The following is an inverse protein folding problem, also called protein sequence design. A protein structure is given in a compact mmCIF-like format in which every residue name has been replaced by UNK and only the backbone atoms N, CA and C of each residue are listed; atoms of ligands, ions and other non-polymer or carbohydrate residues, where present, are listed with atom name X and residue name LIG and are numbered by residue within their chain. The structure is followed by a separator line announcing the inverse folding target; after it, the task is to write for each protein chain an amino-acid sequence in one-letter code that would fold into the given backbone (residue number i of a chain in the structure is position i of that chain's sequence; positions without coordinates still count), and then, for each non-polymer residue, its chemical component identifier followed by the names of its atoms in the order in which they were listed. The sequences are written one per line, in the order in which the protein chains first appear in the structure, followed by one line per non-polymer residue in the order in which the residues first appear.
data_IF_975317764968
#
_entry.id   IF_975317764968
#
_cell.length_a   1.000
_cell.length_b   1.000
_cell.length_c   1.000
_cell.angle_alpha   90.00
_cell.angle_beta   90.00
_cell.angle_gamma   90.00
#
_symmetry.space_group_name_H-M   'P 1'
#
loop_
_entity.id
_entity.type
_entity.pdbx_description
1 polymer ?
#
# COMPACT_ATOMS: atom_id res chain seq x y z
N UNK A 1 -8.22 29.90 -23.97
CA UNK A 1 -8.47 30.06 -22.16
C UNK A 1 -9.86 29.18 -21.65
N UNK A 2 -10.67 29.09 -22.11
CA UNK A 2 -12.30 28.67 -21.61
C UNK A 2 -12.19 27.09 -21.34
N UNK A 3 -11.36 26.35 -22.46
CA UNK A 3 -11.05 24.66 -22.61
C UNK A 3 -9.97 25.05 -21.39
N UNK A 4 -8.91 25.79 -21.13
CA UNK A 4 -8.02 25.34 -20.15
C UNK A 4 -8.35 25.37 -18.66
N UNK A 5 -9.51 26.66 -18.57
CA UNK A 5 -10.29 26.50 -17.19
C UNK A 5 -11.31 25.57 -16.78
N UNK A 6 -11.41 24.93 -17.75
CA UNK A 6 -12.66 23.44 -17.48
C UNK A 6 -11.89 22.63 -17.14
N UNK A 7 -11.25 22.30 -17.54
CA UNK A 7 -9.89 21.32 -17.05
C UNK A 7 -9.26 21.25 -15.69
N UNK A 8 -8.67 22.71 -15.10
CA UNK A 8 -8.20 22.95 -14.32
C UNK A 8 -8.96 22.80 -13.47
N UNK A 9 -10.49 23.18 -13.23
CA UNK A 9 -11.51 23.24 -12.64
C UNK A 9 -12.07 21.43 -12.30
N UNK A 10 -12.45 20.53 -13.49
CA UNK A 10 -12.14 19.10 -13.32
C UNK A 10 -11.11 18.45 -12.42
N UNK A 11 -10.05 18.93 -12.98
CA UNK A 11 -9.05 18.46 -11.92
C UNK A 11 -9.07 18.86 -10.51
N UNK A 12 -9.19 20.31 -10.27
CA UNK A 12 -9.27 20.57 -9.03
C UNK A 12 -10.72 20.00 -8.31
N UNK A 13 -11.73 19.64 -8.63
CA UNK A 13 -13.00 19.34 -8.00
C UNK A 13 -12.30 17.37 -8.00
N UNK A 14 -11.79 17.07 -8.68
CA UNK A 14 -11.42 15.74 -8.64
C UNK A 14 -10.61 15.25 -7.66
N UNK A 15 -9.25 16.36 -7.42
CA UNK A 15 -8.33 15.90 -6.42
C UNK A 15 -9.08 16.54 -5.17
N UNK A 16 -9.96 17.33 -5.29
CA UNK A 16 -10.65 18.02 -3.61
C UNK A 16 -11.53 16.93 -2.90
N UNK A 17 -12.32 16.59 -3.97
CA UNK A 17 -13.56 15.36 -3.30
C UNK A 17 -13.11 14.04 -3.10
N UNK A 18 -12.23 13.29 -3.73
CA UNK A 18 -11.84 12.63 -3.69
C UNK A 18 -10.20 12.05 -2.42
N UNK A 19 -9.65 13.56 -2.43
CA UNK A 19 -8.44 13.54 -1.63
C UNK A 19 -8.88 14.14 -0.40
N UNK A 20 -10.16 14.22 0.26
CA UNK A 20 -10.55 14.31 1.57
C UNK A 20 -10.76 12.81 1.91
N UNK A 21 -11.05 11.85 1.21
CA UNK A 21 -11.29 10.08 1.79
C UNK A 21 -9.96 9.86 2.35
N UNK A 22 -8.82 9.95 0.83
CA UNK A 22 -7.53 9.28 1.31
C UNK A 22 -6.53 10.17 2.27
N UNK A 23 -6.91 11.30 2.70
CA UNK A 23 -6.18 12.08 3.95
C UNK A 23 -6.71 12.31 5.36
N UNK A 24 -8.32 11.57 5.16
CA UNK A 24 -8.85 11.04 6.76
C UNK A 24 -8.16 9.90 7.88
N UNK A 25 -7.03 10.40 8.43
CA UNK A 25 -6.51 9.91 9.51
C UNK A 25 -7.67 9.27 10.59
N UNK A 26 -7.40 8.44 10.91
CA UNK A 26 -8.01 7.75 12.12
C UNK A 26 -7.44 7.03 13.08
N UNK A 27 -8.22 7.39 14.07
CA UNK A 27 -6.69 6.35 15.78
C UNK A 27 -7.33 4.95 15.86
N UNK A 28 -9.25 5.09 15.19
CA UNK A 28 -10.15 4.08 15.74
C UNK A 28 -10.17 2.78 14.61
N UNK A 29 -10.35 1.92 15.06
CA UNK A 29 -10.55 0.43 13.97
C UNK A 29 -11.88 0.12 13.35
N UNK A 30 -12.97 0.67 14.95
CA UNK A 30 -13.82 -0.12 14.85
C UNK A 30 -15.05 0.37 13.70
N UNK A 31 -14.56 1.50 12.56
CA UNK A 31 -15.69 1.96 11.81
C UNK A 31 -14.94 2.55 10.52
N UNK A 32 -14.66 1.51 10.29
CA UNK A 32 -14.17 1.60 8.56
C UNK A 32 -15.95 1.58 7.59
N UNK A 33 -15.93 2.64 7.11
CA UNK A 33 -16.87 3.00 6.54
C UNK A 33 -17.49 2.14 5.45
N UNK A 34 -18.30 1.48 5.14
CA UNK A 34 -19.45 1.12 4.30
C UNK A 34 -19.11 1.96 2.99
N UNK A 35 -19.19 1.41 2.01
CA UNK A 35 -18.89 2.39 0.73
C UNK A 35 -19.85 2.06 0.25
N UNK A 36 -20.58 3.34 -0.27
CA UNK A 36 -22.30 3.91 -0.44
C UNK A 36 -21.60 3.15 -2.27
N UNK A 37 -22.83 2.06 -2.19
CA UNK A 37 -23.44 1.65 -3.48
C UNK A 37 -24.32 2.48 -4.17
N UNK A 38 -23.54 3.13 -5.20
CA UNK A 38 -24.57 4.28 -5.96
C UNK A 38 -23.99 5.67 -5.99
N UNK A 39 -22.49 5.13 -6.10
CA UNK A 39 -21.55 6.33 -6.76
C UNK A 39 -21.90 6.14 -8.65
N UNK A 40 -21.78 7.61 -9.08
CA UNK A 40 -21.55 7.77 -10.40
C UNK A 40 -20.81 6.83 -10.89
N UNK A 41 -20.85 6.02 -12.50
CA UNK A 41 -19.60 5.26 -12.88
C UNK A 41 -18.63 6.34 -13.73
N UNK A 42 -18.61 7.63 -13.83
CA UNK A 42 -17.74 8.13 -14.44
C UNK A 42 -17.18 8.86 -13.62
N UNK A 43 -17.63 8.75 -12.14
CA UNK A 43 -17.36 9.43 -10.87
C UNK A 43 -16.32 8.61 -10.46
N UNK A 44 -16.56 7.47 -10.39
CA UNK A 44 -15.86 5.98 -9.84
C UNK A 44 -14.88 5.72 -10.80
N UNK A 45 -14.57 5.96 -12.18
CA UNK A 45 -13.45 5.73 -12.99
C UNK A 45 -12.66 6.67 -12.81
N UNK A 46 -13.10 8.49 -12.52
CA UNK A 46 -12.22 9.23 -12.50
C UNK A 46 -11.35 8.89 -11.12
N UNK A 47 -12.20 8.66 -9.99
CA UNK A 47 -11.78 8.57 -8.30
C UNK A 47 -10.56 7.35 -8.59
N UNK A 48 -10.99 5.98 -9.42
CA UNK A 48 -9.72 4.71 -9.81
C UNK A 48 -8.80 5.36 -10.23
N UNK A 49 -8.98 6.08 -11.24
CA UNK A 49 -7.82 6.82 -12.23
C UNK A 49 -6.66 7.48 -11.23
N UNK A 50 -7.23 7.94 -10.93
CA UNK A 50 -6.43 8.98 -9.80
C UNK A 50 -5.88 8.43 -8.28
N UNK A 51 -6.37 7.36 -7.90
CA UNK A 51 -5.76 6.17 -7.01
C UNK A 51 -4.92 5.38 -7.98
N UNK A 52 -5.01 5.14 -8.80
CA UNK A 52 -3.38 4.59 -9.56
C UNK A 52 -2.64 5.25 -10.14
N UNK A 53 -2.95 7.23 -9.69
CA UNK A 53 -2.29 7.97 -10.43
C UNK A 53 -1.19 8.32 -8.92
N UNK A 54 -1.61 8.30 -7.49
CA UNK A 54 -1.30 8.50 -6.29
C UNK A 54 -0.38 7.17 -6.28
N UNK A 55 -0.72 6.14 -6.33
CA UNK A 55 0.08 4.86 -5.96
C UNK A 55 1.41 4.88 -6.52
N UNK A 56 1.30 5.18 -8.06
CA UNK A 56 2.78 4.83 -8.97
C UNK A 56 3.69 5.86 -8.37
N UNK A 57 3.11 7.39 -7.93
CA UNK A 57 3.56 8.30 -8.70
C UNK A 57 4.85 8.67 -7.28
N UNK A 58 5.94 8.85 -7.40
CA UNK A 58 7.09 8.76 -6.70
C UNK A 58 7.23 9.66 -4.95
N UNK A 59 6.39 10.76 -5.23
CA UNK A 59 6.25 11.27 -3.87
C UNK A 59 5.74 10.44 -3.10
N UNK A 60 4.28 9.81 -3.29
CA UNK A 60 3.85 9.27 -2.55
C UNK A 60 4.33 7.86 -2.13
N UNK A 61 5.74 7.47 -2.57
CA UNK A 61 6.81 6.23 -1.90
C UNK A 61 7.21 6.86 -0.92
N UNK A 62 7.64 7.93 -0.55
CA UNK A 62 8.32 8.56 0.79
C UNK A 62 7.73 8.25 2.14
N UNK A 63 8.72 7.58 3.13
CA UNK A 63 8.65 7.65 4.58
C UNK A 63 9.61 8.29 4.80
N UNK A 64 9.27 8.51 6.41
CA UNK A 64 10.14 9.48 6.86
C UNK A 64 10.52 8.05 8.43
N UNK A 65 11.49 7.26 9.24
CA UNK A 65 11.50 6.80 10.17
C UNK A 65 12.07 7.38 11.27
N UNK A 66 11.86 7.00 12.35
CA UNK A 66 12.14 7.66 13.60
C UNK A 66 12.40 6.45 14.79
N UNK A 67 13.54 5.44 15.52
CA UNK A 67 13.68 4.84 16.09
C UNK A 67 14.98 4.03 15.84
N UNK A 68 14.93 3.14 16.91
CA UNK A 68 16.41 2.91 17.04
C UNK A 68 16.78 1.61 15.77
N UNK A 69 17.79 1.54 15.08
CA UNK A 69 18.32 0.81 14.40
C UNK A 69 19.48 1.04 13.36
N UNK A 70 19.76 0.40 13.00
CA UNK A 70 20.71 0.34 11.54
C UNK A 70 20.29 -0.04 10.23
N UNK A 71 19.77 0.55 9.08
CA UNK A 71 18.83 -0.60 8.09
C UNK A 71 19.52 0.24 6.29
N UNK A 72 20.11 -0.33 5.43
CA UNK A 72 20.69 0.29 4.59
C UNK A 72 19.88 -1.01 3.06
N UNK A 73 19.22 -0.48 2.56
CA UNK A 73 18.60 -1.17 1.52
C UNK A 73 18.81 -0.22 0.37
N UNK A 74 19.44 -0.94 -0.87
CA UNK A 74 19.14 -0.04 -2.05
C UNK A 74 18.68 -1.56 -3.37
N UNK A 75 17.19 -0.70 -3.76
CA UNK A 75 17.08 -2.08 -4.75
C UNK A 75 16.33 -1.03 -6.09
N UNK A 76 16.43 -1.59 -6.84
CA UNK A 76 16.31 -1.82 -8.28
C UNK A 76 15.08 -3.07 -9.00
N UNK A 77 15.33 -3.96 -8.34
CA UNK A 77 14.26 -4.92 -8.47
C UNK A 77 14.02 -5.90 -7.24
N UNK A 78 13.24 -7.33 -7.51
CA UNK A 78 13.44 -8.17 -6.45
C UNK A 78 14.37 -8.85 -6.96
N UNK A 79 15.33 -9.03 -7.76
CA UNK A 79 16.31 -9.80 -8.44
C UNK A 79 17.84 -8.95 -8.07
N UNK A 80 17.73 -7.45 -8.34
CA UNK A 80 18.51 -6.58 -8.10
C UNK A 80 18.56 -5.80 -6.97
N UNK A 81 18.17 -6.54 -5.64
CA UNK A 81 18.49 -5.87 -4.62
C UNK A 81 19.67 -6.07 -3.77
N UNK A 82 20.09 -5.30 -2.88
CA UNK A 82 21.06 -5.43 -1.20
C UNK A 82 20.75 -4.78 -0.30
N UNK A 83 20.83 -5.14 0.85
CA UNK A 83 20.66 -4.60 1.91
C UNK A 83 21.16 -5.44 3.38
N UNK A 84 21.52 -4.63 4.21
CA UNK A 84 21.59 -5.45 5.36
C UNK A 84 21.04 -4.08 7.15
N UNK A 85 20.46 -5.05 7.71
CA UNK A 85 20.15 -4.84 9.12
C UNK A 85 18.97 -4.69 9.97
N UNK A 86 18.84 -3.79 10.70
CA UNK A 86 17.21 -4.01 11.29
C UNK A 86 16.49 -2.63 12.06
N UNK A 87 15.90 -2.47 12.15
CA UNK A 87 14.83 -1.48 12.98
C UNK A 87 13.95 -1.73 13.63
N UNK A 88 14.08 -0.97 14.68
CA UNK A 88 12.30 -0.84 15.30
C UNK A 88 12.05 0.77 15.65
N UNK A 89 11.11 0.96 14.76
CA UNK A 89 10.71 2.28 14.75
C UNK A 89 9.55 2.63 14.47
N UNK A 90 8.86 4.21 14.79
CA UNK A 90 7.73 4.42 13.97
C UNK A 90 7.48 5.52 12.72
N UNK A 91 6.98 5.26 11.80
CA UNK A 91 7.19 5.55 10.51
C UNK A 91 6.14 6.67 10.62
N UNK A 92 6.32 7.61 9.23
CA UNK A 92 5.10 8.54 9.06
C UNK A 92 5.95 8.85 7.58
N UNK A 93 4.14 8.60 6.75
CA UNK A 93 4.17 9.04 5.18
C UNK A 93 3.32 8.43 4.48
N UNK A 94 3.86 8.05 3.33
CA UNK A 94 3.24 7.53 2.21
C UNK A 94 3.43 5.90 1.61
N UNK A 95 2.71 5.37 1.35
CA UNK A 95 2.82 4.13 0.86
C UNK A 95 1.74 3.25 -0.37
N UNK A 96 2.30 4.48 -1.06
CA UNK A 96 0.84 4.88 -2.48
C UNK A 96 0.16 5.01 -1.86
N UNK A 97 -1.51 4.89 -1.85
CA UNK A 97 -2.50 5.34 -0.73
C UNK A 97 -2.78 5.02 -0.09
N UNK A 98 -1.71 4.41 1.24
CA UNK A 98 -2.09 4.24 2.18
C UNK A 98 -1.23 5.28 2.78
N UNK A 99 -1.41 5.69 3.83
CA UNK A 99 -0.85 7.15 4.26
C UNK A 99 -1.73 6.85 5.59
N UNK A 100 -0.43 7.69 7.17
CA UNK A 100 -0.04 7.57 8.35
C UNK A 100 1.47 7.54 8.92
N UNK A 101 0.96 7.44 10.24
CA UNK A 101 1.71 6.71 11.46
C UNK A 101 1.80 5.32 11.90
N UNK A 102 2.38 4.74 11.94
CA UNK A 102 2.64 3.48 11.89
C UNK A 102 3.81 2.85 12.68
N UNK A 103 3.88 2.02 13.59
CA UNK A 103 5.30 1.10 13.97
C UNK A 103 5.21 0.10 13.07
N UNK A 104 6.84 -0.11 13.02
CA UNK A 104 7.58 -0.94 11.42
C UNK A 104 8.51 -1.53 12.84
N UNK A 105 8.97 -2.95 13.36
CA UNK A 105 10.01 -3.72 13.15
C UNK A 105 10.13 -4.35 11.89
N UNK A 106 11.74 -4.27 11.27
CA UNK A 106 12.02 -4.37 9.52
C UNK A 106 13.21 -5.30 10.28
N UNK A 107 14.05 -6.33 9.74
CA UNK A 107 14.92 -7.16 9.77
C UNK A 107 15.15 -7.54 8.22
N UNK A 108 16.23 -6.92 7.70
CA UNK A 108 16.60 -7.30 6.13
C UNK A 108 18.00 -7.47 5.99
N UNK A 109 18.06 -8.51 5.13
CA UNK A 109 19.65 -9.34 4.44
C UNK A 109 20.12 -10.04 3.74
N UNK A 110 20.64 -9.73 3.12
CA UNK A 110 21.14 -10.42 1.62
C UNK A 110 20.94 -9.62 0.73
N UNK A 111 21.66 -10.27 -0.80
CA UNK A 111 21.81 -9.53 -1.95
C UNK A 111 21.10 -10.77 -2.86
N UNK A 112 20.56 -9.75 -4.28
CA UNK A 112 19.61 -10.37 -5.06
C UNK A 112 18.48 -11.22 -4.78
N UNK A 113 18.55 -12.81 -5.17
CA UNK A 113 17.66 -14.00 -4.65
C UNK A 113 18.07 -14.15 -3.44
N UNK A 114 19.03 -14.49 -3.16
CA UNK A 114 19.08 -14.81 -1.83
C UNK A 114 18.86 -13.67 -0.55
N UNK A 115 17.59 -13.01 -0.58
CA UNK A 115 17.57 -11.76 0.67
C UNK A 115 16.28 -12.71 1.53
N UNK A 116 16.78 -12.37 2.99
CA UNK A 116 15.57 -12.63 3.91
C UNK A 116 15.34 -10.60 4.64
N UNK A 117 13.69 -11.17 4.76
CA UNK A 117 13.03 -9.95 5.29
C UNK A 117 12.09 -10.34 5.75
N UNK A 118 12.07 -9.76 7.13
CA UNK A 118 10.61 -9.55 8.04
C UNK A 118 10.37 -8.54 8.54
N UNK A 119 9.03 -8.24 8.28
CA UNK A 119 8.43 -6.43 8.58
C UNK A 119 7.55 -7.32 9.47
N UNK A 120 6.90 -6.14 10.43
CA UNK A 120 5.90 -6.41 11.53
C UNK A 120 5.34 -4.79 11.22
N UNK A 121 4.53 -4.38 10.95
CA UNK A 121 3.71 -3.10 10.46
C UNK A 121 2.32 -3.10 12.25
N UNK A 122 2.21 -2.11 12.75
CA UNK A 122 1.18 -1.83 13.68
C UNK A 122 0.73 -0.24 13.64
N UNK A 123 -0.40 0.34 12.69
CA UNK A 123 -0.99 0.92 12.45
C UNK A 123 -1.31 1.72 13.62
N UNK A 124 -0.70 3.29 14.06
CA UNK A 124 -0.90 3.38 14.75
C UNK A 124 -2.20 5.04 15.01
N UNK A 125 -1.86 5.50 13.61
CA UNK A 125 -2.68 6.60 12.91
C UNK A 125 -2.80 6.44 11.67
N UNK A 126 -3.93 5.92 11.08
CA UNK A 126 -4.02 5.14 9.69
C UNK A 126 -4.89 5.94 8.79
N UNK A 127 -5.24 5.59 7.43
CA UNK A 127 -6.18 5.96 6.29
C UNK A 127 -7.03 4.58 6.51
N UNK A 128 -8.05 4.12 5.70
CA UNK A 128 -8.58 3.17 5.74
C UNK A 128 -7.95 2.30 5.04
N UNK A 129 -6.87 2.56 3.83
CA UNK A 129 -6.10 1.88 2.76
C UNK A 129 -4.96 1.13 4.04
N UNK A 130 -4.11 1.92 4.90
CA UNK A 130 -3.14 1.16 5.45
C UNK A 130 -3.74 0.49 6.85
N UNK A 131 -4.96 0.52 7.33
CA UNK A 131 -5.52 -0.19 7.87
C UNK A 131 -6.37 -1.45 7.90
N UNK A 132 -6.12 -2.02 6.00
CA UNK A 132 -7.03 -3.23 4.98
C UNK A 132 -5.94 -3.63 4.89
N UNK A 133 -4.68 -3.16 4.84
CA UNK A 133 -3.41 -3.66 4.81
C UNK A 133 -2.94 -4.73 5.88
N UNK A 134 -2.92 -3.88 7.33
CA UNK A 134 -2.75 -4.50 8.01
C UNK A 134 -3.00 -5.54 8.87
N UNK A 135 -4.95 -5.34 8.27
CA UNK A 135 -6.08 -6.57 8.42
C UNK A 135 -5.10 -8.05 7.84
N UNK A 136 -4.94 -7.73 6.56
CA UNK A 136 -4.38 -8.89 5.29
C UNK A 136 -3.05 -9.21 5.77
N UNK A 137 -2.48 -8.70 5.94
CA UNK A 137 -0.99 -9.39 6.37
C UNK A 137 -0.95 -9.46 7.95
N UNK A 138 -1.64 -9.02 8.76
CA UNK A 138 -1.88 -9.65 10.44
C UNK A 138 -2.04 -11.16 10.39
N UNK A 139 -3.03 -11.90 9.12
CA UNK A 139 -2.93 -13.26 9.17
C UNK A 139 -1.94 -14.17 8.23
N UNK A 140 -1.12 -12.91 7.81
CA UNK A 140 -0.03 -13.75 7.28
C UNK A 140 1.37 -13.79 7.52
N UNK A 141 1.05 -13.24 8.66
CA UNK A 141 2.28 -13.16 10.28
C UNK A 141 3.07 -14.41 10.87
N UNK A 142 3.47 -15.64 9.53
CA UNK A 142 4.38 -16.61 9.48
C UNK A 142 5.09 -16.16 8.74
N UNK A 143 6.46 -16.16 9.65
CA UNK A 143 8.17 -16.33 9.32
C UNK A 143 8.25 -16.88 7.83
N UNK A 144 8.01 -16.14 7.23
CA UNK A 144 8.39 -16.98 5.12
C UNK A 144 9.92 -16.44 5.01
N UNK A 145 10.36 -17.59 4.66
CA UNK A 145 11.82 -17.21 3.59
C UNK A 145 12.03 -16.84 2.68
N UNK A 146 11.70 -15.82 2.27
CA UNK A 146 11.40 -14.89 1.16
C UNK A 146 11.93 -14.90 -0.41
N UNK A 147 11.90 -16.08 -0.36
CA UNK A 147 12.69 -16.21 -2.15
C UNK A 147 11.91 -16.10 -2.81
N UNK A 148 10.47 -16.07 -2.79
CA UNK A 148 9.15 -16.01 -3.51
C UNK A 148 7.65 -15.16 -2.91
N UNK A 149 8.14 -14.85 -1.66
CA UNK A 149 6.86 -14.15 -1.07
C UNK A 149 6.41 -12.65 -0.24
N UNK A 150 7.62 -11.81 -1.14
CA UNK A 150 7.55 -10.26 -0.20
C UNK A 150 6.46 -9.98 -0.86
N UNK A 151 5.21 -10.38 0.07
CA UNK A 151 3.79 -9.66 -0.08
C UNK A 151 4.05 -7.85 -0.32
N UNK A 152 4.82 -7.52 0.49
CA UNK A 152 5.52 -6.16 0.92
C UNK A 152 6.05 -5.48 -0.22
N UNK A 153 6.52 -5.89 -1.66
CA UNK A 153 7.87 -5.44 -2.29
C UNK A 153 6.68 -5.98 -3.56
N UNK A 154 7.08 -5.73 -4.84
CA UNK A 154 6.39 -6.12 -6.22
C UNK A 154 8.19 -6.35 -6.88
N UNK A 155 7.95 -7.19 -7.95
CA UNK A 155 9.35 -7.85 -8.42
C UNK A 155 10.19 -6.76 -9.09
N UNK A 156 9.42 -5.69 -9.91
CA UNK A 156 9.50 -4.45 -10.37
C UNK A 156 9.80 -3.27 -9.65
N UNK A 157 9.84 -2.80 -8.31
CA UNK A 157 10.16 -1.95 -7.26
C UNK A 157 11.71 -1.44 -7.38
N UNK A 158 11.18 -0.48 -7.70
CA UNK A 158 12.49 0.78 -7.47
C UNK A 158 12.89 1.47 -6.79
N UNK A 159 13.74 1.42 -5.31
CA UNK A 159 13.85 1.58 -4.26
C UNK A 159 15.07 2.17 -3.50
N UNK A 160 14.85 2.65 -2.53
CA UNK A 160 16.55 2.47 -0.98
C UNK A 160 15.43 3.17 0.11
N UNK A 161 16.66 2.70 1.25
CA UNK A 161 15.98 2.19 2.46
C UNK A 161 17.26 3.12 3.20
N UNK A 162 17.33 4.18 4.22
CA UNK A 162 18.36 4.15 4.38
C UNK A 162 17.72 4.79 6.04
N UNK A 163 18.34 4.23 6.97
CA UNK A 163 18.71 4.60 8.38
C UNK A 163 19.55 4.35 9.65
N UNK A 164 19.95 5.53 9.55
CA UNK A 164 21.15 5.82 10.74
C UNK A 164 20.59 6.05 12.08
N UNK A 165 20.79 5.20 12.63
CA UNK A 165 20.72 5.69 14.27
C UNK A 165 19.37 5.32 14.72
N UNK A 166 19.18 6.87 15.17
CA UNK A 166 17.76 7.45 15.32
C UNK A 166 16.29 7.71 13.95
N UNK A 167 17.40 7.98 13.16
CA UNK A 167 16.25 8.75 11.39
C UNK A 167 16.63 8.05 10.52
N UNK A 168 16.15 7.86 9.77
CA UNK A 168 15.63 7.38 8.64
C UNK A 168 14.84 7.48 7.26
N UNK A 169 14.85 7.45 6.30
CA UNK A 169 14.12 7.85 4.85
C UNK A 169 14.22 5.94 4.21
N UNK A 170 12.86 6.19 3.83
CA UNK A 170 12.36 4.90 3.05
C UNK A 170 11.49 5.29 2.02
N UNK A 171 12.11 5.30 0.71
CA UNK A 171 12.12 6.00 -0.75
C UNK A 171 11.25 4.96 -1.70
N UNK A 172 10.38 4.65 -1.79
CA UNK A 172 9.71 3.83 -3.16
C UNK A 172 9.67 4.68 -4.31
N UNK A 173 11.05 5.27 -5.41
CA UNK A 173 10.68 5.63 -6.30
C UNK A 173 10.08 5.39 -7.62
N UNK A 174 9.95 4.55 -8.08
CA UNK A 174 8.89 3.59 -8.93
C UNK A 174 8.33 1.99 -8.89
N UNK A 175 6.84 2.43 -8.69
CA UNK A 175 6.49 0.94 -8.92
C UNK A 175 5.70 0.71 -9.71
N UNK A 176 6.78 -0.27 -11.12
CA UNK A 176 6.20 -0.48 -12.32
C UNK A 176 5.14 -0.97 -12.56
N UNK A 177 4.68 -2.06 -11.44
CA UNK A 177 3.61 -2.73 -12.44
C UNK A 177 2.18 -1.70 -11.78
N UNK A 178 2.24 -0.61 -10.77
CA UNK A 178 0.97 0.72 -10.88
C UNK A 178 1.38 1.44 -11.63
N UNK A 179 2.33 1.91 -12.33
CA UNK A 179 2.72 2.88 -13.43
C UNK A 179 2.01 2.18 -14.42
N UNK A 180 1.94 1.09 -14.94
CA UNK A 180 1.66 0.35 -15.88
C UNK A 180 0.23 -0.16 -15.80
N UNK A 181 -0.34 -0.49 -14.76
CA UNK A 181 -1.90 -0.20 -14.50
C UNK A 181 -2.65 1.14 -14.94
N UNK A 182 -1.85 2.38 -14.13
CA UNK A 182 -2.11 3.73 -14.78
C UNK A 182 -2.45 3.53 -15.57
N UNK A 183 -1.07 3.00 -16.64
CA UNK A 183 -1.20 3.74 -17.99
C UNK A 183 -2.11 2.93 -18.62
N UNK A 184 -2.29 1.46 -18.89
CA UNK A 184 -3.30 0.81 -19.22
C UNK A 184 -4.71 1.06 -19.24
N UNK A 185 -5.01 1.62 -17.54
CA UNK A 185 -5.95 2.25 -17.29
C UNK A 185 -6.68 3.26 -18.12
N UNK A 186 -5.39 4.06 -18.50
CA UNK A 186 -6.54 5.82 -19.21
C UNK A 186 -6.99 4.85 -20.59
N UNK A 187 -6.81 3.58 -20.95
CA UNK A 187 -7.32 3.35 -22.05
C UNK A 187 -8.48 2.09 -21.78
N UNK A 188 -9.07 2.01 -20.41
CA UNK A 188 -10.14 1.35 -19.59
C UNK A 188 -9.76 -0.01 -19.49
N UNK A 189 -8.73 -0.41 -19.74
CA UNK A 189 -7.76 -1.62 -19.16
C UNK A 189 -7.98 -1.75 -18.06
N UNK A 190 -8.30 -2.82 -17.03
CA UNK A 190 -7.95 -2.98 -15.62
C UNK A 190 -7.35 -4.31 -15.57
N UNK A 191 -6.35 -4.28 -15.46
CA UNK A 191 -5.25 -5.51 -15.12
C UNK A 191 -5.21 -5.88 -13.85
N UNK A 192 -4.49 -5.20 -12.88
CA UNK A 192 -4.80 -5.46 -11.45
C UNK A 192 -6.06 -5.82 -10.72
N UNK A 193 -6.83 -5.05 -11.25
CA UNK A 193 -7.93 -5.79 -10.70
C UNK A 193 -8.42 -5.20 -9.19
N UNK A 194 -7.64 -4.12 -8.91
CA UNK A 194 -7.96 -3.16 -7.57
C UNK A 194 -8.75 -1.98 -7.38
N UNK A 195 -9.29 -1.76 -8.77
CA UNK A 195 -10.86 -1.18 -8.37
C UNK A 195 -11.97 -0.90 -7.76
N UNK A 196 -12.58 -0.06 -7.08
CA UNK A 196 -13.28 0.33 -6.01
C UNK A 196 -14.16 -0.85 -5.92
N UNK A 197 -15.01 -1.40 -7.40
CA UNK A 197 -15.83 -2.64 -7.39
C UNK A 197 -15.48 -3.86 -6.91
N UNK A 198 -13.91 -4.29 -7.22
CA UNK A 198 -13.36 -5.54 -6.75
C UNK A 198 -12.96 -5.21 -5.70
N UNK A 199 -12.56 -3.51 -4.92
CA UNK A 199 -12.56 -4.16 -3.44
C UNK A 199 -13.51 -4.67 -2.65
N UNK A 200 -14.56 -4.02 -3.12
CA UNK A 200 -16.10 -4.15 -2.54
C UNK A 200 -16.37 -5.57 -2.67
N UNK A 201 -16.24 -6.27 -3.76
CA UNK A 201 -16.38 -7.85 -3.90
C UNK A 201 -15.79 -8.87 -3.08
N UNK A 202 -14.85 -8.40 -2.60
CA UNK A 202 -13.68 -8.82 -1.70
C UNK A 202 -14.11 -9.02 -0.30
N UNK A 203 -14.13 -7.37 0.14
CA UNK A 203 -15.25 -7.50 1.50
C UNK A 203 -15.96 -8.30 1.84
N UNK A 204 -16.98 -7.94 0.70
CA UNK A 204 -18.11 -9.31 1.49
C UNK A 204 -17.84 -10.57 1.23
N UNK A 205 -17.49 -11.44 0.05
CA UNK A 205 -16.32 -12.40 0.39
C UNK A 205 -15.41 -12.78 1.91
N UNK A 206 -14.91 -11.69 2.34
CA UNK A 206 -14.27 -12.12 3.75
C UNK A 206 -15.43 -11.68 4.62
N UNK A 207 -16.38 -11.20 4.47
CA UNK A 207 -17.59 -11.14 5.23
C UNK A 207 -18.52 -12.40 5.44
N UNK A 208 -18.55 -12.99 5.08
CA UNK A 208 -19.70 -13.97 4.79
C UNK A 208 -19.04 -15.09 6.00
N UNK A 209 -19.99 -14.87 6.93
CA UNK A 209 -19.21 -15.17 8.21
C UNK A 209 -19.58 -16.95 8.12
N UNK A 210 -18.67 -17.92 8.07
CA UNK A 210 -18.91 -19.26 8.20
C UNK A 210 -20.32 -19.57 8.82
N UNK A 211 -20.84 -19.64 8.09
CA UNK A 211 -22.91 -19.50 8.55
C UNK A 211 -22.53 -21.62 8.50
N UNK A 212 -22.30 -21.77 9.74
CA UNK A 212 -22.13 -23.76 9.48
C UNK A 212 -20.70 -23.72 10.65
N UNK A 213 -20.78 -23.58 11.68
CA UNK A 213 -20.05 -23.95 12.74
C UNK A 213 -19.67 -25.07 12.78
N UNK A 214 -18.89 -25.74 11.18
CA UNK A 214 -18.03 -26.89 11.28
C UNK A 214 -17.13 -26.76 11.67
N UNK A 215 -15.60 -26.54 12.09
CA UNK A 215 -14.01 -26.29 12.80
C UNK A 215 -14.04 -27.71 11.46
N UNK A 216 -12.68 -27.25 10.81
CA UNK A 216 -12.24 -27.76 9.60
C UNK A 216 -11.90 -29.68 11.24
N UNK A 217 -11.82 -30.68 10.24
CA UNK A 217 -11.87 -31.54 10.92
C UNK A 217 -10.28 -32.12 10.34
N UNK A 218 -9.31 -32.35 11.64
CA UNK A 218 -7.73 -32.07 10.54
C UNK A 218 -8.21 -33.89 10.21
N UNK A 219 -7.99 -34.02 9.15
CA UNK A 219 -7.68 -35.13 7.92
C UNK A 219 -6.37 -35.85 8.23
N UNK A 220 -6.52 -37.55 8.64
CA UNK A 220 -5.72 -37.92 8.90
C UNK A 220 -4.57 -38.13 8.26
#
# INVERSE_FOLDING_TARGET
MRRTLICTALIAVIFVGSGCAMFKLRKDYSKVQDVKTGENAIYTYFKDRLYDFIDWFPIFGLKGTIGEGLLFNVRVTKVAQVGAGAIDGEKFGFKGREVGYWHEWRGEVGVSLVYINTARKTPLIANEFLFDEYKRTRHKQKEDIDIYRNDDRHWADIGFTIHLGFVGLDWDILRLKEFFDFLVGIVCLDITKDDTKNRLRRKETEFIPVVGGVAPTPIP
#
